data_IF_681856431899
#
_entry.id   IF_681856431899
#
_cell.length_a   1.000
_cell.length_b   1.000
_cell.length_c   1.000
_cell.angle_alpha   90.00
_cell.angle_beta   90.00
_cell.angle_gamma   90.00
#
_symmetry.space_group_name_H-M   'P 1'
#
loop_
_entity.id
_entity.type
_entity.pdbx_description
1 polymer ?
#
# COMPACT_ATOMS: atom_id res chain seq x y z
N UNK A 1 8.07 54.67 1.18
CA UNK A 1 8.76 53.76 1.03
C UNK A 1 8.38 51.71 0.83
N UNK A 2 8.93 51.32 -0.21
CA UNK A 2 8.02 50.13 -0.36
C UNK A 2 8.96 48.93 -0.24
N UNK A 3 8.05 47.72 0.42
CA UNK A 3 8.38 46.84 0.72
C UNK A 3 7.25 45.56 -0.04
N UNK A 4 8.14 45.60 -1.43
CA UNK A 4 7.79 44.47 -2.33
C UNK A 4 7.70 43.07 -1.76
N UNK A 5 7.16 42.18 -1.39
CA UNK A 5 7.40 40.75 -1.17
C UNK A 5 7.20 40.16 -2.74
N UNK A 6 8.14 39.89 -3.38
CA UNK A 6 8.02 38.75 -4.37
C UNK A 6 7.73 37.75 -4.57
N UNK A 7 6.90 36.45 -4.53
CA UNK A 7 6.60 35.48 -4.45
C UNK A 7 7.14 34.41 -5.94
N UNK A 8 8.37 33.99 -5.99
CA UNK A 8 8.65 33.84 -7.05
C UNK A 8 8.57 32.06 -6.92
N UNK A 9 7.43 31.32 -8.33
CA UNK A 9 7.77 30.09 -8.37
C UNK A 9 8.56 29.56 -8.72
N UNK A 10 9.06 28.58 -9.04
CA UNK A 10 10.03 27.47 -9.36
C UNK A 10 9.14 26.31 -10.49
N UNK A 11 8.62 26.80 -11.13
CA UNK A 11 7.86 25.93 -12.24
C UNK A 11 9.82 25.36 -13.17
N UNK A 12 10.43 24.28 -12.64
CA UNK A 12 10.82 23.79 -14.07
C UNK A 12 11.68 22.28 -13.32
N UNK A 13 10.97 20.90 -13.38
CA UNK A 13 11.89 20.35 -14.41
C UNK A 13 11.33 19.02 -14.30
N UNK A 14 10.74 19.15 -15.92
CA UNK A 14 9.98 17.46 -16.37
C UNK A 14 10.58 17.79 -17.62
N UNK A 15 11.72 16.73 -17.83
CA UNK A 15 12.55 16.01 -19.18
C UNK A 15 13.77 15.98 -18.43
N UNK A 16 13.32 13.72 -18.63
CA UNK A 16 14.68 12.97 -19.09
C UNK A 16 13.75 11.66 -18.48
N UNK A 17 13.44 11.31 -19.67
CA UNK A 17 12.88 9.75 -19.86
C UNK A 17 13.88 8.79 -20.36
N UNK A 18 14.80 7.88 -19.77
CA UNK A 18 15.93 7.48 -20.27
C UNK A 18 15.04 6.46 -21.63
N UNK A 19 15.46 6.06 -22.47
CA UNK A 19 15.16 5.20 -23.65
C UNK A 19 15.74 4.06 -22.65
N UNK A 20 14.82 2.88 -22.70
CA UNK A 20 15.78 1.47 -22.40
C UNK A 20 15.42 1.27 -24.04
N UNK A 21 16.56 0.61 -24.18
CA UNK A 21 17.36 -0.11 -25.34
C UNK A 21 17.40 -1.48 -24.85
N UNK A 22 17.84 -2.42 -25.35
CA UNK A 22 18.92 -4.03 -25.06
C UNK A 22 19.62 -3.95 -24.80
N UNK A 23 19.97 -4.80 -23.71
CA UNK A 23 20.98 -5.12 -23.19
C UNK A 23 20.97 -5.60 -21.28
N UNK A 24 21.50 -7.24 -21.68
CA UNK A 24 21.91 -7.77 -20.93
C UNK A 24 21.81 -7.62 -19.17
N UNK A 25 20.87 -8.68 -18.05
CA UNK A 25 21.17 -8.74 -17.20
C UNK A 25 21.84 -8.80 -15.78
N UNK A 26 22.78 -7.51 -16.61
CA UNK A 26 24.29 -7.41 -15.16
C UNK A 26 24.27 -6.38 -14.07
N UNK A 27 23.06 -5.74 -14.17
CA UNK A 27 22.33 -4.56 -13.64
C UNK A 27 21.25 -3.90 -12.71
N UNK A 28 20.64 -4.96 -12.57
CA UNK A 28 19.75 -4.80 -11.58
C UNK A 28 19.49 -4.72 -9.74
N UNK A 29 21.01 -4.92 -9.76
CA UNK A 29 20.91 -4.78 -8.38
C UNK A 29 21.49 -3.20 -7.39
N UNK A 30 21.26 -2.42 -8.64
CA UNK A 30 21.39 -1.08 -8.16
C UNK A 30 20.53 -0.29 -7.57
N UNK A 31 19.69 -0.27 -7.14
CA UNK A 31 18.70 0.78 -6.27
C UNK A 31 17.09 -0.60 -5.80
N UNK A 32 17.60 -1.58 -5.10
CA UNK A 32 16.67 -1.97 -4.13
C UNK A 32 16.26 -1.48 -3.26
N UNK A 33 15.15 -0.78 -2.63
CA UNK A 33 14.86 -0.27 -1.22
C UNK A 33 15.41 -1.30 0.10
N UNK A 34 16.06 -0.51 0.86
CA UNK A 34 16.66 -1.41 2.05
C UNK A 34 14.76 -1.75 2.76
N UNK A 35 15.06 -2.36 4.11
CA UNK A 35 13.20 -2.90 4.70
C UNK A 35 13.45 -1.65 5.46
N UNK A 36 14.23 -0.80 5.91
CA UNK A 36 14.24 0.59 6.92
C UNK A 36 13.19 1.19 5.92
N UNK A 37 13.86 1.38 4.34
CA UNK A 37 13.11 2.40 3.13
C UNK A 37 11.92 2.16 3.67
N UNK A 38 11.75 0.79 3.03
CA UNK A 38 10.52 0.06 3.11
C UNK A 38 9.42 0.25 3.77
N UNK A 39 9.28 0.33 5.21
CA UNK A 39 9.13 0.97 6.58
C UNK A 39 8.79 2.16 6.55
N UNK A 40 9.84 3.28 5.98
CA UNK A 40 9.59 4.87 6.26
C UNK A 40 8.61 4.68 5.20
N UNK A 41 8.83 4.26 3.94
CA UNK A 41 7.34 4.54 2.78
C UNK A 41 6.04 3.99 2.75
N UNK A 42 6.05 2.97 3.52
CA UNK A 42 4.93 2.31 4.14
C UNK A 42 4.09 3.32 5.64
N UNK A 43 5.21 4.14 6.43
CA UNK A 43 4.43 4.95 7.12
C UNK A 43 4.57 6.00 6.69
N UNK A 44 4.99 6.72 5.98
CA UNK A 44 5.06 8.01 5.19
C UNK A 44 3.55 7.54 4.14
N UNK A 45 3.25 6.73 3.78
CA UNK A 45 2.22 6.32 2.84
C UNK A 45 0.77 6.27 3.87
N UNK A 46 0.56 6.05 4.46
CA UNK A 46 -0.13 5.77 5.54
C UNK A 46 -0.40 7.35 6.01
N UNK A 47 0.48 7.92 6.48
CA UNK A 47 0.27 9.36 7.15
C UNK A 47 -0.32 10.33 5.80
N UNK A 48 -0.20 10.16 4.44
CA UNK A 48 -0.59 10.56 3.32
C UNK A 48 -2.57 10.43 3.58
N UNK A 49 -2.71 8.87 2.95
CA UNK A 49 -3.85 8.08 3.74
C UNK A 49 -4.84 9.23 4.47
N UNK A 50 -4.08 9.29 5.66
CA UNK A 50 -4.48 9.77 6.63
C UNK A 50 -4.97 11.09 6.56
N UNK A 51 -4.31 11.88 5.91
CA UNK A 51 -4.22 13.65 5.74
C UNK A 51 -5.25 13.31 5.03
N UNK A 52 -5.36 12.31 3.75
CA UNK A 52 -6.15 12.28 2.60
C UNK A 52 -7.76 12.03 2.86
N UNK A 53 -8.33 11.57 3.82
CA UNK A 53 -9.33 10.91 4.56
C UNK A 53 -10.09 12.34 4.52
N UNK A 54 -8.95 12.85 6.08
CA UNK A 54 -9.54 14.38 6.49
C UNK A 54 -9.82 15.08 5.93
N UNK A 55 -9.09 15.29 4.31
CA UNK A 55 -9.14 16.11 3.16
C UNK A 55 -10.63 16.02 2.70
N UNK A 56 -11.09 14.36 2.54
CA UNK A 56 -12.03 14.20 1.92
C UNK A 56 -13.44 14.24 2.76
N UNK A 57 -13.64 14.22 4.43
CA UNK A 57 -14.51 14.26 5.44
C UNK A 57 -14.66 16.12 5.36
N UNK A 58 -13.85 16.87 5.60
CA UNK A 58 -13.40 18.11 4.85
C UNK A 58 -14.11 18.66 3.97
N UNK A 59 -13.78 18.30 3.05
CA UNK A 59 -14.65 18.74 1.51
C UNK A 59 -16.12 18.33 1.07
N UNK A 60 -16.39 17.18 1.83
CA UNK A 60 -17.73 16.48 2.24
C UNK A 60 -18.65 17.73 2.63
N UNK A 61 -17.88 18.17 3.31
CA UNK A 61 -18.75 19.53 4.67
C UNK A 61 -18.91 20.67 3.54
N UNK A 62 -18.06 20.81 3.01
CA UNK A 62 -17.66 21.99 1.98
C UNK A 62 -18.64 22.47 1.06
N UNK A 63 -18.31 21.04 0.36
CA UNK A 63 -19.47 21.27 -0.81
C UNK A 63 -20.68 21.12 -0.50
N UNK A 64 -21.32 20.23 0.47
CA UNK A 64 -22.68 20.17 0.71
C UNK A 64 -23.20 21.91 1.10
N UNK A 65 -22.42 22.49 2.14
CA UNK A 65 -22.41 24.18 2.85
C UNK A 65 -22.52 25.08 1.25
N UNK A 66 -21.81 24.62 0.41
CA UNK A 66 -22.00 25.53 -0.79
C UNK A 66 -22.91 25.43 -1.59
N UNK A 67 -23.69 23.81 -1.79
CA UNK A 67 -24.91 23.58 -2.36
C UNK A 67 -25.70 24.63 -1.35
N UNK A 68 -25.73 23.65 -0.42
CA UNK A 68 -27.31 24.09 0.33
C UNK A 68 -27.02 25.86 0.42
N UNK A 69 -25.71 26.70 0.30
CA UNK A 69 -25.72 27.98 0.08
C UNK A 69 -26.14 28.54 -1.30
N UNK A 70 -25.75 27.81 -2.34
CA UNK A 70 -26.25 28.41 -4.14
C UNK A 70 -27.80 27.16 -4.18
N UNK A 71 -28.87 26.90 -2.88
CA UNK A 71 -30.18 27.22 -3.15
C UNK A 71 -30.09 27.61 -2.79
N UNK A 72 -29.92 28.46 -1.43
CA UNK A 72 -30.45 29.56 -0.65
C UNK A 72 -31.32 30.74 -1.93
N UNK A 73 -32.70 31.06 -1.75
CA UNK A 73 -33.24 31.76 -2.14
C UNK A 73 -33.12 33.70 -2.17
N UNK A 74 -31.51 33.52 -1.01
CA UNK A 74 -30.90 34.38 -0.94
C UNK A 74 -29.76 34.59 -1.55
N UNK A 75 -29.22 33.90 -2.00
CA UNK A 75 -28.45 34.09 -2.35
C UNK A 75 -27.63 34.32 -3.76
N UNK A 76 -26.98 35.45 -4.26
CA UNK A 76 -26.96 36.39 -5.27
C UNK A 76 -27.37 35.54 -6.97
N UNK A 77 -26.69 34.34 -7.11
CA UNK A 77 -26.99 33.58 -8.64
C UNK A 77 -28.47 33.45 -8.26
N UNK A 78 -29.09 32.67 -7.02
CA UNK A 78 -30.62 32.57 -6.88
C UNK A 78 -31.86 32.84 -7.17
N UNK A 79 -31.26 34.38 -6.65
CA UNK A 79 -31.46 35.54 -6.88
C UNK A 79 -32.11 36.28 -8.06
N UNK A 80 -31.05 35.71 -8.36
CA UNK A 80 -30.96 36.75 -10.24
C UNK A 80 -31.71 35.93 -10.88
N UNK A 81 -31.39 34.24 -10.63
CA UNK A 81 -32.33 33.58 -11.61
C UNK A 81 -33.94 33.27 -11.03
N UNK A 82 -34.54 33.88 -10.14
CA UNK A 82 -35.93 34.27 -9.56
C UNK A 82 -36.45 35.35 -10.25
N UNK A 83 -35.33 36.77 -10.18
CA UNK A 83 -35.84 37.83 -10.81
C UNK A 83 -35.97 37.77 -12.51
N UNK A 84 -35.09 36.93 -13.10
CA UNK A 84 -34.99 36.48 -14.45
C UNK A 84 -36.38 36.10 -15.14
N UNK A 85 -36.31 35.43 -14.52
CA UNK A 85 -37.23 34.36 -14.48
C UNK A 85 -39.15 34.94 -14.01
N UNK A 86 -38.70 35.85 -13.41
CA UNK A 86 -40.06 36.54 -13.24
C UNK A 86 -40.28 38.11 -14.37
N UNK A 87 -39.50 38.40 -15.04
CA UNK A 87 -39.47 39.25 -15.83
C UNK A 87 -39.60 38.68 -17.28
N UNK A 88 -38.91 37.16 -17.43
CA UNK A 88 -39.55 36.18 -18.44
C UNK A 88 -41.05 36.05 -18.55
N UNK A 89 -41.63 35.92 -17.36
CA UNK A 89 -42.91 35.86 -17.12
C UNK A 89 -43.58 36.63 -17.80
N UNK A 90 -43.42 37.71 -16.85
CA UNK A 90 -44.29 39.05 -17.41
C UNK A 90 -44.12 39.52 -18.90
N UNK A 91 -43.48 39.14 -19.44
CA UNK A 91 -42.79 39.99 -20.90
C UNK A 91 -43.78 38.43 -21.68
N UNK A 92 -43.59 37.20 -21.41
CA UNK A 92 -44.22 36.47 -21.90
C UNK A 92 -46.02 37.19 -22.28
N UNK A 93 -46.60 37.27 -20.71
CA UNK A 93 -47.89 38.08 -20.77
C UNK A 93 -47.94 39.23 -21.59
N UNK A 94 -47.30 40.29 -21.30
CA UNK A 94 -47.04 41.32 -22.67
C UNK A 94 -47.41 40.88 -23.98
N UNK A 95 -46.74 39.72 -24.52
CA UNK A 95 -46.75 39.57 -25.95
C UNK A 95 -48.13 38.99 -25.75
N UNK A 96 -48.74 38.09 -24.66
CA UNK A 96 -49.59 37.34 -25.11
C UNK A 96 -51.30 38.32 -25.52
N UNK A 97 -50.70 39.25 -24.40
CA UNK A 97 -51.68 40.93 -24.67
C UNK A 97 -51.75 41.42 -26.06
N UNK A 98 -50.26 41.85 -26.42
CA UNK A 98 -50.33 42.17 -28.20
C UNK A 98 -50.84 41.23 -28.81
N UNK A 99 -50.75 40.14 -29.12
CA UNK A 99 -51.37 38.89 -29.84
C UNK A 99 -52.79 39.05 -30.23
N UNK A 100 -53.57 38.82 -29.10
CA UNK A 100 -54.70 39.65 -28.42
C UNK A 100 -55.18 40.52 -29.18
N UNK A 101 -54.48 41.88 -29.47
CA UNK A 101 -54.89 43.26 -29.77
C UNK A 101 -54.76 43.21 -31.33
N UNK A 102 -53.59 42.60 -32.03
CA UNK A 102 -53.50 42.10 -33.50
C UNK A 102 -54.79 41.53 -33.60
N UNK A 103 -55.21 40.12 -33.18
CA UNK A 103 -56.35 39.67 -33.46
C UNK A 103 -57.81 40.75 -33.23
N UNK A 104 -57.82 41.30 -32.77
CA UNK A 104 -59.03 42.40 -32.12
C UNK A 104 -58.84 43.33 -32.88
N UNK A 105 -57.65 43.78 -33.44
CA UNK A 105 -57.58 44.92 -34.94
C UNK A 105 -57.74 44.60 -36.18
N UNK A 106 -57.14 43.08 -36.28
CA UNK A 106 -57.70 42.44 -37.39
C UNK A 106 -59.35 42.58 -37.57
N UNK A 107 -60.05 41.74 -36.88
CA UNK A 107 -61.38 41.73 -36.55
C UNK A 107 -62.46 42.86 -36.76
N UNK A 108 -61.76 44.04 -36.01
CA UNK A 108 -62.11 45.22 -36.82
C UNK A 108 -62.20 45.77 -37.86
N UNK A 109 -60.84 45.66 -39.00
CA UNK A 109 -60.56 45.71 -39.91
C UNK A 109 -61.56 45.28 -40.64
N UNK A 110 -62.49 43.97 -40.51
CA UNK A 110 -62.75 43.17 -41.65
C UNK A 110 -63.85 43.67 -41.23
N UNK A 111 -64.72 44.41 -39.86
CA UNK A 111 -65.96 45.04 -39.93
C UNK A 111 -66.34 46.46 -40.36
N UNK A 112 -65.04 47.35 -40.55
CA UNK A 112 -64.89 48.69 -41.21
C UNK A 112 -65.68 48.83 -42.49
N UNK A 113 -67.01 49.54 -42.36
CA UNK A 113 -67.52 49.96 -43.76
C UNK A 113 -67.27 51.45 -44.02
N UNK A 114 -66.51 51.67 -45.33
CA UNK A 114 -66.76 53.26 -45.67
C UNK A 114 -65.22 53.17 -45.80
N UNK A 115 -64.52 54.22 -46.75
CA UNK A 115 -62.82 54.20 -47.10
C UNK A 115 -62.49 54.42 -45.63
N UNK A 116 -62.85 55.51 -44.98
CA UNK A 116 -62.39 56.70 -44.08
C UNK A 116 -61.78 55.22 -42.39
N UNK A 117 -63.16 54.73 -42.38
CA UNK A 117 -63.35 53.44 -41.42
C UNK A 117 -62.49 52.23 -41.48
N UNK A 118 -61.90 51.45 -42.82
CA UNK A 118 -61.18 50.97 -43.20
C UNK A 118 -59.78 51.67 -42.82
N UNK A 119 -59.58 53.01 -43.48
CA UNK A 119 -57.76 53.38 -43.03
C UNK A 119 -57.71 53.27 -41.73
N UNK A 120 -58.92 53.98 -40.59
CA UNK A 120 -58.24 53.87 -39.11
C UNK A 120 -58.21 53.00 -39.06
N UNK A 121 -59.39 51.42 -39.43
CA UNK A 121 -58.60 50.29 -38.50
C UNK A 121 -57.53 49.70 -39.02
N UNK A 122 -56.75 49.73 -40.24
CA UNK A 122 -55.65 49.59 -40.79
C UNK A 122 -54.55 49.96 -39.83
N UNK A 123 -54.52 51.16 -39.95
CA UNK A 123 -53.80 52.01 -38.65
C UNK A 123 -53.52 51.70 -37.30
N UNK A 124 -54.97 51.04 -36.89
CA UNK A 124 -54.72 50.39 -35.71
C UNK A 124 -54.26 49.06 -35.80
N UNK A 125 -54.72 48.46 -36.80
CA UNK A 125 -53.70 46.85 -36.76
C UNK A 125 -52.01 47.40 -37.18
N UNK A 126 -51.58 48.39 -37.53
CA UNK A 126 -50.25 48.81 -38.29
C UNK A 126 -49.29 48.64 -36.89
N UNK A 127 -50.20 49.59 -36.21
CA UNK A 127 -50.08 49.89 -34.57
C UNK A 127 -49.50 49.16 -33.50
N UNK A 128 -50.89 47.86 -33.66
CA UNK A 128 -50.82 46.23 -33.07
C UNK A 128 -49.72 45.75 -33.42
N UNK A 129 -49.58 45.71 -34.73
CA UNK A 129 -48.29 44.84 -35.26
C UNK A 129 -47.11 45.06 -34.73
N UNK A 130 -46.84 46.74 -34.97
CA UNK A 130 -45.44 46.71 -34.21
C UNK A 130 -45.29 46.88 -32.85
N UNK A 131 -46.36 47.19 -32.29
CA UNK A 131 -46.67 46.95 -30.53
C UNK A 131 -46.18 45.47 -30.20
N UNK A 132 -46.84 44.24 -30.80
CA UNK A 132 -46.03 43.07 -31.12
C UNK A 132 -44.81 42.59 -31.40
N UNK A 133 -44.28 43.69 -32.36
CA UNK A 133 -43.12 43.13 -32.52
C UNK A 133 -41.95 43.25 -31.64
N UNK A 134 -42.39 44.43 -30.63
CA UNK A 134 -41.64 45.00 -29.60
C UNK A 134 -41.86 44.05 -28.68
N UNK A 135 -43.05 43.37 -28.16
CA UNK A 135 -43.08 42.36 -27.27
C UNK A 135 -42.49 41.48 -27.28
N UNK A 136 -42.14 40.62 -28.80
CA UNK A 136 -41.56 39.37 -29.13
C UNK A 136 -40.26 39.92 -28.56
N UNK A 137 -39.73 40.78 -28.95
CA UNK A 137 -38.04 41.23 -29.24
C UNK A 137 -37.96 41.24 -27.38
N UNK A 138 -38.94 41.84 -26.73
CA UNK A 138 -38.47 42.19 -25.14
C UNK A 138 -38.65 40.60 -24.45
N UNK A 139 -39.57 39.98 -24.86
CA UNK A 139 -39.37 38.31 -24.29
C UNK A 139 -38.35 37.74 -24.61
N UNK A 140 -38.15 37.99 -25.99
CA UNK A 140 -36.97 36.96 -26.59
C UNK A 140 -35.03 37.59 -25.65
N UNK A 141 -35.45 38.84 -25.29
CA UNK A 141 -34.78 39.23 -24.14
C UNK A 141 -34.49 39.04 -22.85
N UNK A 142 -35.95 38.84 -22.56
CA UNK A 142 -35.78 38.28 -21.27
C UNK A 142 -35.74 36.66 -20.84
N UNK A 143 -36.41 36.04 -21.68
CA UNK A 143 -35.60 34.83 -21.99
C UNK A 143 -34.24 34.06 -22.04
N UNK A 144 -33.43 34.93 -22.76
CA UNK A 144 -32.06 34.91 -23.02
C UNK A 144 -31.75 35.07 -21.56
N UNK A 145 -31.59 36.30 -20.98
CA UNK A 145 -31.48 36.71 -19.68
C UNK A 145 -31.84 35.54 -18.56
N UNK A 146 -32.89 35.29 -18.54
CA UNK A 146 -33.07 33.70 -17.38
C UNK A 146 -32.40 32.58 -18.29
N UNK A 147 -32.30 32.34 -19.34
CA UNK A 147 -31.44 31.28 -19.57
C UNK A 147 -29.55 31.45 -18.71
N UNK A 148 -29.41 32.81 -18.99
CA UNK A 148 -27.90 33.06 -18.62
C UNK A 148 -28.00 32.82 -16.88
N UNK A 149 -28.76 33.55 -16.17
CA UNK A 149 -28.93 33.52 -14.71
C UNK A 149 -28.98 31.98 -14.76
N UNK A 150 -29.55 31.08 -15.05
CA UNK A 150 -29.77 29.28 -14.55
C UNK A 150 -28.04 29.02 -14.72
N UNK A 151 -27.73 29.43 -16.50
CA UNK A 151 -26.36 28.74 -16.80
C UNK A 151 -25.12 29.22 -15.83
N UNK A 152 -25.46 30.71 -15.09
CA UNK A 152 -24.41 31.00 -14.43
C UNK A 152 -24.91 30.73 -12.22
N UNK A 153 -25.60 29.65 -12.56
CA UNK A 153 -25.99 29.22 -11.10
C UNK A 153 -25.62 27.82 -11.04
N UNK A 154 -25.94 27.17 -12.26
CA UNK A 154 -25.24 25.56 -12.63
C UNK A 154 -23.55 25.14 -12.82
N UNK A 155 -23.76 26.58 -13.31
CA UNK A 155 -21.82 26.61 -13.35
C UNK A 155 -21.32 26.60 -11.91
N UNK A 156 -21.51 27.63 -11.40
CA UNK A 156 -21.34 27.49 -10.02
C UNK A 156 -21.91 26.30 -8.67
N UNK A 157 -22.46 25.70 -9.29
CA UNK A 157 -23.04 24.22 -8.25
C UNK A 157 -21.62 22.81 -9.19
N UNK A 158 -21.84 23.10 -10.38
CA UNK A 158 -20.84 22.60 -10.97
C UNK A 158 -19.10 22.91 -10.68
N UNK A 159 -18.86 24.10 -10.12
CA UNK A 159 -17.55 24.38 -9.79
C UNK A 159 -16.93 23.51 -8.29
N UNK A 160 -18.39 23.75 -7.55
CA UNK A 160 -18.08 23.14 -6.13
C UNK A 160 -18.23 21.83 -6.20
N UNK A 161 -18.99 21.22 -7.22
CA UNK A 161 -18.90 19.69 -6.82
C UNK A 161 -17.24 19.55 -7.64
N UNK A 162 -16.74 19.80 -8.43
CA UNK A 162 -15.62 19.58 -9.45
C UNK A 162 -14.40 20.15 -8.29
N UNK A 163 -14.50 20.67 -7.19
CA UNK A 163 -13.71 20.84 -6.20
C UNK A 163 -13.69 19.57 -5.13
N UNK A 164 -14.24 19.17 -4.92
CA UNK A 164 -14.61 17.46 -4.23
C UNK A 164 -14.29 16.50 -4.79
N UNK A 165 -14.60 16.70 -6.43
CA UNK A 165 -14.17 15.35 -6.67
C UNK A 165 -12.50 15.21 -6.88
N UNK A 166 -12.18 16.11 -7.13
CA UNK A 166 -10.46 16.54 -6.59
C UNK A 166 -9.85 15.89 -5.55
N UNK A 167 -10.71 16.08 -4.46
CA UNK A 167 -10.37 15.93 -3.09
C UNK A 167 -10.32 14.04 -3.07
N UNK A 168 -11.90 13.82 -3.61
CA UNK A 168 -11.81 11.94 -3.80
C UNK A 168 -10.52 11.69 -4.85
N UNK A 169 -9.91 11.85 -5.97
CA UNK A 169 -9.10 11.99 -6.67
C UNK A 169 -8.23 11.29 -5.79
N UNK A 170 -7.08 12.26 -5.20
CA UNK A 170 -6.91 12.95 -4.18
C UNK A 170 -6.54 11.42 -2.80
N UNK A 171 -7.71 11.14 -2.69
CA UNK A 171 -7.69 9.97 -1.12
C UNK A 171 -7.73 8.97 -2.14
N UNK A 172 -7.70 8.19 -3.03
CA UNK A 172 -7.95 6.88 -4.19
C UNK A 172 -6.51 6.49 -4.32
N UNK A 173 -5.57 8.16 -4.58
CA UNK A 173 -4.54 8.12 -5.09
C UNK A 173 -3.47 7.93 -3.91
N UNK A 174 -3.59 8.39 -2.74
CA UNK A 174 -2.81 7.80 -1.16
C UNK A 174 -3.64 6.60 -0.72
N UNK A 175 -4.59 6.06 -1.16
CA UNK A 175 -5.02 4.88 -0.90
C UNK A 175 -3.99 3.75 -1.61
N UNK A 176 -3.89 4.20 -3.17
CA UNK A 176 -3.14 3.12 -3.83
C UNK A 176 -1.98 3.54 -3.46
N UNK A 177 -1.49 4.44 -3.13
CA UNK A 177 0.19 4.49 -2.66
C UNK A 177 0.35 3.98 -1.48
N UNK A 178 -0.66 3.58 -0.03
CA UNK A 178 -0.58 3.09 0.71
C UNK A 178 -0.45 1.43 0.71
N UNK A 179 -1.67 0.79 -0.48
CA UNK A 179 -1.68 -0.73 -0.68
C UNK A 179 -0.56 -1.09 -1.45
N UNK A 180 0.29 -0.54 -2.30
CA UNK A 180 1.40 -0.67 -2.99
C UNK A 180 2.57 -0.64 -1.54
N UNK A 181 2.79 0.32 -0.62
CA UNK A 181 4.30 0.62 0.38
C UNK A 181 3.63 -0.62 0.98
N UNK A 182 2.76 -1.36 1.43
CA UNK A 182 2.41 -2.07 2.74
C UNK A 182 2.72 -2.95 1.63
N UNK A 183 2.20 -3.40 0.69
CA UNK A 183 2.63 -4.74 -0.47
C UNK A 183 3.99 -4.97 -0.16
N UNK A 184 4.99 -4.18 -0.81
CA UNK A 184 6.21 -3.93 -0.83
C UNK A 184 7.07 -4.17 0.57
N UNK A 185 6.62 -3.55 1.38
CA UNK A 185 7.00 -3.77 3.24
C UNK A 185 6.71 -5.61 3.58
N UNK A 186 5.47 -6.18 2.88
CA UNK A 186 4.92 -7.17 3.45
C UNK A 186 5.89 -8.63 2.96
N UNK A 187 6.29 -8.19 1.63
CA UNK A 187 7.14 -8.91 0.62
C UNK A 187 8.36 -9.01 1.14
N UNK A 188 8.87 -7.96 1.09
CA UNK A 188 10.11 -7.97 2.37
C UNK A 188 10.40 -8.34 3.54
N UNK A 189 9.19 -8.59 4.44
CA UNK A 189 9.30 -9.59 5.72
C UNK A 189 9.49 -10.82 5.38
N UNK A 190 9.27 -11.70 4.19
CA UNK A 190 8.81 -12.86 4.15
C UNK A 190 10.55 -13.16 4.29
N UNK A 191 10.48 -14.85 5.04
CA UNK A 191 11.79 -15.44 5.31
C UNK A 191 11.95 -15.59 4.05
N UNK A 192 13.57 -15.38 3.76
CA UNK A 192 14.28 -16.09 3.06
C UNK A 192 15.53 -17.33 3.37
N UNK A 193 14.82 -18.10 2.56
CA UNK A 193 15.81 -19.29 2.73
C UNK A 193 17.37 -19.69 2.11
N UNK A 194 18.68 -19.51 2.78
CA UNK A 194 19.86 -19.44 2.34
C UNK A 194 20.25 -20.99 2.30
N UNK A 195 20.50 -21.41 2.12
CA UNK A 195 21.44 -22.65 2.29
C UNK A 195 22.89 -22.67 2.06
N UNK A 196 23.24 -21.81 1.89
CA UNK A 196 24.60 -20.98 2.47
C UNK A 196 25.12 -20.65 3.54
N UNK A 197 23.66 -20.12 4.36
CA UNK A 197 24.19 -19.78 5.78
C UNK A 197 24.51 -20.88 6.64
N UNK A 198 25.23 -22.25 6.58
CA UNK A 198 25.24 -23.15 7.45
C UNK A 198 26.27 -23.34 8.88
N UNK A 199 25.38 -23.73 9.73
CA UNK A 199 26.18 -23.90 10.87
C UNK A 199 26.15 -25.57 11.61
N UNK A 200 27.44 -25.88 12.13
CA UNK A 200 27.91 -27.08 12.27
C UNK A 200 28.93 -27.06 13.38
N UNK A 201 28.37 -28.48 14.15
CA UNK A 201 29.53 -28.83 14.90
C UNK A 201 30.60 -29.47 14.79
N UNK A 202 31.85 -28.58 15.10
CA UNK A 202 33.18 -29.41 14.57
C UNK A 202 33.70 -29.87 16.10
N UNK A 203 34.17 -30.91 15.78
CA UNK A 203 34.92 -31.74 16.55
C UNK A 203 34.13 -32.31 18.45
N UNK A 204 32.85 -32.04 18.03
CA UNK A 204 31.87 -32.95 18.71
C UNK A 204 32.26 -34.56 18.53
N UNK A 205 32.38 -35.08 19.70
CA UNK A 205 32.14 -36.73 19.84
C UNK A 205 31.26 -37.30 19.23
N UNK A 206 31.01 -38.32 18.71
CA UNK A 206 29.94 -39.51 17.78
C UNK A 206 30.07 -40.06 19.19
N UNK A 207 30.06 -40.17 20.14
CA UNK A 207 30.13 -40.92 21.84
C UNK A 207 30.82 -39.84 22.46
N UNK A 208 29.85 -39.49 23.58
CA UNK A 208 30.33 -38.77 25.11
C UNK A 208 29.80 -39.51 26.50
N UNK A 209 31.27 -39.90 27.14
CA UNK A 209 31.01 -40.54 28.53
C UNK A 209 30.18 -39.66 30.06
N UNK A 210 29.33 -40.78 30.50
CA UNK A 210 29.17 -39.67 31.85
C UNK A 210 29.90 -39.23 32.35
N UNK A 211 29.92 -37.83 33.01
CA UNK A 211 30.98 -37.33 33.89
C UNK A 211 32.00 -36.70 33.05
N UNK A 212 32.11 -37.00 31.80
CA UNK A 212 33.23 -35.72 31.04
C UNK A 212 32.76 -34.82 30.65
N UNK A 213 33.99 -34.05 29.80
CA UNK A 213 33.33 -32.46 29.96
C UNK A 213 33.88 -32.32 28.41
N UNK A 214 33.60 -32.38 27.07
CA UNK A 214 34.02 -32.21 25.77
C UNK A 214 33.84 -30.50 25.43
N UNK A 215 35.03 -29.98 25.10
CA UNK A 215 34.88 -28.72 24.22
C UNK A 215 34.85 -29.05 22.45
N UNK A 216 33.84 -28.30 21.92
CA UNK A 216 33.47 -28.17 20.16
C UNK A 216 33.41 -26.57 20.09
N UNK A 217 33.24 -26.71 18.77
CA UNK A 217 33.20 -25.50 17.82
C UNK A 217 31.87 -25.33 16.76
N UNK A 218 30.89 -24.73 17.20
CA UNK A 218 30.19 -24.13 16.46
C UNK A 218 30.39 -23.80 15.43
N UNK A 219 31.08 -23.66 14.06
CA UNK A 219 31.25 -23.28 12.57
C UNK A 219 30.10 -22.66 12.41
N UNK A 220 30.19 -21.45 11.90
CA UNK A 220 29.02 -20.86 11.14
C UNK A 220 29.53 -19.98 10.22
N UNK A 221 29.12 -20.69 8.76
CA UNK A 221 29.73 -20.37 7.15
C UNK A 221 28.74 -19.54 6.89
N UNK A 222 29.32 -18.35 6.45
CA UNK A 222 28.54 -17.28 5.26
C UNK A 222 28.92 -17.61 3.82
N UNK A 223 28.35 -18.71 3.66
CA UNK A 223 28.85 -19.09 1.63
C UNK A 223 27.80 -18.55 0.61
N UNK A 224 27.29 -17.29 1.21
CA UNK A 224 26.36 -16.76 0.69
C UNK A 224 27.04 -15.72 -0.07
N UNK A 225 26.24 -14.58 -1.55
CA UNK A 225 26.78 -13.50 -1.50
C UNK A 225 25.92 -12.01 -0.77
N UNK A 226 25.79 -12.46 0.48
CA UNK A 226 25.11 -11.07 1.14
C UNK A 226 26.11 -10.80 2.58
N UNK A 227 26.27 -9.72 3.25
CA UNK A 227 26.51 -9.63 4.44
C UNK A 227 25.64 -9.45 5.10
N UNK A 228 25.38 -10.34 5.84
CA UNK A 228 25.09 -10.74 7.19
C UNK A 228 24.58 -10.39 8.26
N UNK A 229 23.82 -9.85 9.26
CA UNK A 229 24.14 -10.31 10.51
C UNK A 229 23.21 -11.33 11.43
N UNK A 230 24.04 -11.85 11.66
CA UNK A 230 24.08 -13.60 12.19
C UNK A 230 23.27 -13.64 13.61
N UNK A 231 22.73 -14.78 14.18
CA UNK A 231 22.32 -15.22 15.19
C UNK A 231 22.35 -16.50 14.81
N UNK A 232 23.06 -17.55 15.49
CA UNK A 232 23.76 -18.62 15.29
C UNK A 232 22.30 -19.33 16.96
N UNK A 233 21.57 -20.48 15.87
CA UNK A 233 20.77 -20.96 16.90
C UNK A 233 21.01 -22.30 17.37
N UNK A 234 20.87 -22.89 18.24
CA UNK A 234 21.62 -23.83 18.71
C UNK A 234 20.14 -25.05 19.52
N UNK A 235 20.24 -25.79 19.63
CA UNK A 235 19.29 -26.57 20.41
C UNK A 235 20.31 -28.22 21.06
N UNK A 236 20.05 -28.93 22.46
CA UNK A 236 20.55 -30.12 22.51
C UNK A 236 19.31 -30.72 23.51
N UNK A 237 19.50 -32.22 23.11
CA UNK A 237 18.82 -32.90 24.17
C UNK A 237 19.27 -35.07 24.22
N UNK A 238 18.61 -35.13 24.90
CA UNK A 238 18.84 -36.08 25.39
C UNK A 238 17.19 -36.93 25.35
N UNK A 239 17.50 -38.58 24.13
CA UNK A 239 16.06 -39.41 24.34
C UNK A 239 16.16 -39.55 25.76
N UNK A 240 14.40 -39.65 26.02
CA UNK A 240 13.84 -39.71 27.24
C UNK A 240 13.47 -38.99 28.48
N UNK A 241 14.19 -37.57 27.78
CA UNK A 241 14.30 -36.53 28.75
C UNK A 241 12.67 -35.86 28.40
N UNK A 242 11.87 -35.34 29.48
CA UNK A 242 10.59 -34.61 29.51
C UNK A 242 10.99 -33.40 29.60
N UNK A 243 10.40 -32.34 28.74
CA UNK A 243 10.48 -31.17 28.37
C UNK A 243 11.09 -30.24 29.56
N UNK A 244 10.53 -30.22 30.84
CA UNK A 244 10.31 -29.78 32.41
C UNK A 244 11.74 -30.30 32.79
N UNK A 245 11.94 -31.55 32.41
CA UNK A 245 13.42 -32.08 33.26
C UNK A 245 14.50 -31.16 33.16
N UNK A 246 15.20 -31.34 34.45
CA UNK A 246 16.17 -31.07 34.13
C UNK A 246 17.31 -31.66 33.68
N UNK A 247 18.20 -31.03 32.00
CA UNK A 247 19.28 -32.07 31.48
C UNK A 247 20.08 -32.50 32.23
N UNK A 248 20.63 -34.05 31.56
CA UNK A 248 21.90 -34.33 31.93
C UNK A 248 22.96 -33.65 31.26
N UNK A 249 22.37 -32.91 30.29
CA UNK A 249 23.43 -31.96 29.52
C UNK A 249 23.79 -30.33 30.23
N UNK A 250 24.79 -30.16 30.73
CA UNK A 250 25.41 -29.00 30.86
C UNK A 250 26.05 -28.38 29.64
N UNK A 251 25.59 -27.68 28.87
CA UNK A 251 26.14 -26.76 27.68
C UNK A 251 26.05 -25.36 27.70
N UNK A 252 27.54 -24.62 27.58
CA UNK A 252 27.96 -23.70 27.36
C UNK A 252 28.56 -22.98 26.11
N UNK A 253 28.64 -21.75 26.04
CA UNK A 253 29.15 -20.89 25.34
C UNK A 253 30.34 -20.27 25.23
N UNK A 254 31.28 -19.66 25.10
CA UNK A 254 32.33 -18.38 25.04
C UNK A 254 31.42 -17.24 24.53
N UNK A 255 31.74 -16.13 25.05
CA UNK A 255 31.84 -14.99 24.81
C UNK A 255 32.87 -13.79 24.51
N UNK A 256 33.86 -14.79 24.57
CA UNK A 256 35.52 -14.13 24.41
C UNK A 256 35.89 -14.34 25.97
N UNK A 257 35.37 -13.89 26.62
CA UNK A 257 35.87 -13.56 28.71
C UNK A 257 34.85 -14.98 29.35
N UNK A 258 33.84 -15.01 29.21
CA UNK A 258 32.80 -16.11 30.18
C UNK A 258 31.99 -16.83 28.84
N UNK A 259 32.21 -17.96 30.22
CA UNK A 259 30.83 -19.01 29.90
C UNK A 259 29.85 -18.83 30.24
N UNK A 260 28.79 -19.04 28.98
CA UNK A 260 27.36 -18.69 29.39
C UNK A 260 26.42 -19.76 29.26
N UNK A 261 25.65 -20.40 29.65
CA UNK A 261 24.68 -21.87 30.10
C UNK A 261 23.58 -21.26 28.71
N UNK A 262 23.77 -22.36 27.83
CA UNK A 262 22.55 -22.83 26.88
C UNK A 262 21.16 -23.22 28.10
N UNK A 263 20.46 -22.55 28.07
CA UNK A 263 19.20 -22.90 29.31
C UNK A 263 18.50 -24.41 29.28
N UNK A 264 18.78 -25.12 28.25
CA UNK A 264 18.04 -26.19 28.17
C UNK A 264 16.52 -26.48 27.42
N UNK A 265 16.24 -25.03 27.50
CA UNK A 265 14.89 -24.99 27.25
C UNK A 265 14.18 -24.71 25.57
N UNK A 266 14.33 -25.57 24.61
CA UNK A 266 14.09 -25.60 23.85
C UNK A 266 15.35 -24.72 22.99
N UNK A 267 14.85 -24.15 21.14
CA UNK A 267 16.26 -23.29 21.02
C UNK A 267 16.01 -22.37 21.13
N UNK A 268 17.76 -21.78 21.49
CA UNK A 268 18.38 -20.62 21.69
C UNK A 268 19.15 -20.34 20.74
N UNK A 269 19.18 -18.57 20.71
CA UNK A 269 19.85 -18.01 20.15
C UNK A 269 21.34 -17.50 20.75
N UNK A 270 22.55 -17.93 20.12
CA UNK A 270 24.04 -17.21 21.11
C UNK A 270 24.85 -16.51 20.03
N UNK A 271 25.77 -16.17 20.80
CA UNK A 271 27.01 -15.27 20.09
C UNK A 271 26.42 -14.62 19.25
N UNK A 272 25.71 -13.68 18.70
CA UNK A 272 25.57 -12.38 18.14
C UNK A 272 26.71 -12.20 17.37
N UNK A 273 26.41 -12.15 15.53
CA UNK A 273 27.70 -11.44 14.81
C UNK A 273 26.90 -10.66 13.90
N UNK A 274 27.61 -9.31 14.21
CA UNK A 274 27.22 -8.35 13.92
C UNK A 274 26.92 -8.39 12.37
N UNK A 275 28.40 -8.16 11.81
CA UNK A 275 28.24 -8.13 10.54
C UNK A 275 29.12 -9.67 9.73
N UNK A 276 29.09 -10.25 9.16
CA UNK A 276 29.59 -11.45 8.43
C UNK A 276 29.73 -11.72 6.96
N UNK A 277 30.45 -11.06 6.34
CA UNK A 277 30.77 -11.06 4.91
C UNK A 277 30.71 -12.66 4.18
N UNK A 278 30.47 -12.24 2.87
CA UNK A 278 30.56 -13.51 2.10
C UNK A 278 31.53 -14.28 1.63
N UNK A 279 31.19 -15.63 2.24
CA UNK A 279 32.41 -16.23 2.24
C UNK A 279 33.16 -16.29 3.63
N UNK A 280 32.75 -15.39 4.32
CA UNK A 280 33.67 -15.42 5.98
C UNK A 280 33.01 -16.68 6.93
N UNK A 281 33.68 -17.40 7.87
CA UNK A 281 33.10 -18.09 9.21
C UNK A 281 33.72 -17.76 10.36
N UNK A 282 32.59 -17.95 11.36
CA UNK A 282 33.25 -17.97 12.95
C UNK A 282 32.44 -19.15 13.31
N UNK A 283 34.08 -18.96 14.31
CA UNK A 283 33.60 -20.51 14.80
C UNK A 283 33.67 -19.90 16.54
N UNK A 284 32.28 -20.01 16.73
CA UNK A 284 31.93 -20.28 18.38
C UNK A 284 32.13 -21.33 19.64
N UNK A 285 33.28 -21.20 20.44
CA UNK A 285 33.62 -22.09 21.16
C UNK A 285 32.38 -22.60 22.09
N UNK A 286 32.01 -23.75 22.08
CA UNK A 286 31.37 -24.73 23.34
C UNK A 286 31.77 -25.87 24.00
N UNK A 287 30.86 -26.03 25.38
CA UNK A 287 31.66 -26.76 26.11
C UNK A 287 30.51 -27.66 26.53
N UNK A 288 30.50 -28.88 26.24
CA UNK A 288 29.08 -29.90 27.01
C UNK A 288 29.80 -30.88 27.99
N UNK A 289 29.11 -30.32 29.42
CA UNK A 289 29.44 -31.37 30.51
C UNK A 289 28.28 -32.40 31.13
N UNK A 290 28.23 -33.60 30.69
CA UNK A 290 27.51 -34.59 30.82
C UNK A 290 27.36 -35.00 32.13
N UNK A 291 26.50 -35.47 32.82
CA UNK A 291 26.01 -35.57 34.17
C UNK A 291 26.92 -37.05 34.46
N UNK A 292 27.73 -37.04 35.85
CA UNK A 292 28.09 -38.64 35.98
C UNK A 292 27.30 -39.76 36.40
N UNK A 293 25.94 -39.40 36.62
CA UNK A 293 25.09 -39.88 36.62
C UNK A 293 23.95 -40.27 35.24
N UNK A 294 24.17 -40.00 34.24
CA UNK A 294 23.72 -40.38 32.91
C UNK A 294 24.06 -41.42 32.82
N UNK A 295 22.64 -42.21 31.94
CA UNK A 295 22.56 -43.57 31.43
C UNK A 295 23.11 -43.25 30.22
N UNK A 296 23.18 -44.96 29.78
CA UNK A 296 23.17 -44.74 28.27
C UNK A 296 21.72 -44.27 27.57
N UNK A 297 21.91 -43.02 26.60
CA UNK A 297 21.55 -42.78 25.79
C UNK A 297 21.67 -42.15 24.48
N UNK A 298 20.56 -41.90 23.73
CA UNK A 298 20.95 -41.36 22.62
C UNK A 298 20.15 -39.57 22.76
N UNK A 299 21.80 -38.98 21.89
CA UNK A 299 21.49 -37.38 22.31
C UNK A 299 21.45 -36.33 21.00
N UNK A 300 20.68 -35.66 20.63
CA UNK A 300 20.95 -34.98 19.56
C UNK A 300 21.34 -33.66 19.19
N UNK A 301 21.76 -32.57 18.84
CA UNK A 301 22.03 -31.18 18.49
C UNK A 301 21.61 -30.61 17.23
N UNK A 302 20.73 -29.90 17.27
CA UNK A 302 20.18 -28.89 16.17
C UNK A 302 20.96 -27.67 16.42
N UNK A 303 21.26 -27.56 15.22
CA UNK A 303 22.33 -26.06 14.97
C UNK A 303 21.83 -25.42 13.88
N UNK A 304 21.40 -23.92 13.53
CA UNK A 304 20.94 -23.29 12.42
C UNK A 304 21.82 -22.11 12.44
N UNK A 305 21.54 -21.11 11.71
CA UNK A 305 21.49 -19.63 11.50
C UNK A 305 20.74 -19.09 11.15
N UNK A 306 19.95 -18.16 12.11
CA UNK A 306 19.26 -17.18 11.69
C UNK A 306 19.96 -15.77 11.28
N UNK A 307 19.08 -15.08 10.35
CA UNK A 307 20.23 -13.71 10.26
C UNK A 307 19.39 -12.72 9.80
N UNK A 308 19.76 -11.56 8.90
CA UNK A 308 19.19 -10.56 8.71
C UNK A 308 20.20 -9.61 7.76
N UNK A 309 19.68 -9.40 6.58
CA UNK A 309 20.46 -8.24 6.22
C UNK A 309 20.12 -6.60 5.78
N UNK A 310 19.91 -5.49 4.93
CA UNK A 310 19.97 -4.31 5.03
C UNK A 310 18.41 -4.37 3.95
N UNK A 311 17.79 -5.59 3.50
CA UNK A 311 16.46 -5.48 2.42
C UNK A 311 15.76 -6.41 3.38
N UNK A 312 16.62 -7.74 3.92
CA UNK A 312 15.47 -9.02 4.60
C UNK A 312 15.56 -8.67 6.50
N UNK A 313 14.62 -8.59 7.09
CA UNK A 313 14.89 -8.62 8.13
C UNK A 313 14.73 -10.28 8.99
N UNK A 314 14.49 -11.47 7.92
CA UNK A 314 14.46 -12.78 8.26
C UNK A 314 15.21 -13.05 6.89
N UNK A 315 16.24 -14.19 7.55
CA UNK A 315 17.33 -14.87 6.47
C UNK A 315 17.46 -16.77 7.74
N UNK A 316 16.96 -17.53 6.59
CA UNK A 316 17.05 -18.55 7.58
C UNK A 316 17.74 -19.79 6.90
N UNK A 317 18.93 -19.89 7.64
CA UNK A 317 19.43 -21.25 7.37
C UNK A 317 18.85 -22.57 7.24
N UNK A 318 20.06 -23.45 6.69
CA UNK A 318 19.28 -25.01 7.12
C UNK A 318 19.42 -25.45 8.61
N UNK A 319 18.59 -25.86 9.10
CA UNK A 319 18.53 -26.92 10.47
C UNK A 319 19.54 -27.88 10.11
N UNK A 320 21.03 -28.32 10.43
CA UNK A 320 21.59 -29.21 10.39
C UNK A 320 21.25 -29.86 12.12
N UNK A 321 21.64 -31.46 11.64
CA UNK A 321 21.45 -32.01 12.81
C UNK A 321 22.96 -33.16 13.31
N UNK A 322 23.49 -33.14 14.26
CA UNK A 322 23.85 -33.79 14.89
C UNK A 322 24.05 -34.68 16.16
N UNK A 323 24.11 -36.34 16.02
CA UNK A 323 23.64 -37.27 16.69
C UNK A 323 24.97 -38.22 17.28
N UNK A 324 24.60 -38.29 18.50
CA UNK A 324 25.93 -38.80 19.69
C UNK A 324 24.97 -39.49 20.21
N UNK A 325 25.57 -40.25 21.06
CA UNK A 325 25.65 -41.68 21.83
C UNK A 325 26.40 -41.05 23.36
N UNK A 326 25.21 -41.26 24.18
CA UNK A 326 25.98 -40.84 26.08
C UNK A 326 25.67 -42.15 26.28
N UNK A 327 27.45 -42.75 26.84
CA UNK A 327 27.88 -43.87 27.76
C UNK A 327 28.03 -43.75 28.86
N UNK A 328 28.07 -44.88 29.57
CA UNK A 328 28.14 -45.03 30.93
C UNK A 328 29.88 -44.64 31.23
N UNK A 329 30.12 -44.15 32.69
CA UNK A 329 31.38 -43.58 33.26
C UNK A 329 31.91 -44.71 33.38
N UNK A 330 33.35 -44.36 32.96
CA UNK A 330 34.29 -45.54 32.81
C UNK A 330 34.50 -45.85 31.67
N UNK A 331 33.57 -45.67 30.44
CA UNK A 331 34.28 -45.94 29.02
C UNK A 331 34.77 -44.75 27.99
N UNK A 332 35.74 -44.94 27.33
CA UNK A 332 36.29 -43.89 26.28
C UNK A 332 35.48 -43.32 25.80
N UNK A 333 35.27 -42.26 25.69
CA UNK A 333 35.00 -40.79 24.87
C UNK A 333 35.22 -41.19 23.24
N UNK A 334 34.45 -41.03 22.25
CA UNK A 334 34.87 -41.64 20.91
C UNK A 334 35.40 -40.68 20.48
N UNK A 335 36.47 -40.94 19.05
CA UNK A 335 36.78 -40.19 18.17
C UNK A 335 35.61 -38.57 17.82
N UNK A 336 36.51 -37.53 17.86
CA UNK A 336 35.57 -36.27 17.51
C UNK A 336 35.81 -36.42 15.90
N UNK A 337 34.28 -36.04 15.62
CA UNK A 337 34.19 -36.16 13.55
C UNK A 337 33.53 -34.64 13.64
N UNK A 338 33.75 -34.21 12.55
CA UNK A 338 33.04 -33.19 12.02
C UNK A 338 31.23 -33.20 11.75
N UNK A 339 30.19 -32.64 12.11
CA UNK A 339 29.58 -32.51 11.50
C UNK A 339 28.75 -33.19 10.70
N UNK A 340 28.85 -34.24 9.59
CA UNK A 340 27.88 -34.43 8.03
C UNK A 340 26.56 -33.36 8.53
N UNK A 341 26.31 -32.87 7.40
CA UNK A 341 24.90 -31.92 7.38
C UNK A 341 23.59 -33.05 7.42
N UNK A 342 23.26 -33.27 8.62
CA UNK A 342 22.23 -34.38 8.57
C UNK A 342 21.04 -33.53 8.29
N UNK A 343 20.08 -33.39 8.48
CA UNK A 343 18.89 -33.04 8.11
C UNK A 343 17.85 -33.71 9.41
N UNK A 344 17.34 -32.77 10.57
CA UNK A 344 16.25 -33.48 11.35
C UNK A 344 14.86 -34.26 10.44
N UNK A 345 14.96 -34.96 11.32
CA UNK A 345 14.17 -36.52 11.21
C UNK A 345 12.72 -36.11 11.50
N UNK A 346 11.53 -36.26 10.83
CA UNK A 346 9.88 -35.86 10.92
C UNK A 346 9.60 -36.31 12.29
N UNK A 347 10.82 -37.44 13.10
CA UNK A 347 10.15 -38.09 14.03
C UNK A 347 11.22 -36.90 15.46
N UNK A 348 11.82 -36.49 15.29
CA UNK A 348 12.32 -35.15 16.16
C UNK A 348 11.38 -34.67 17.02
N UNK A 349 10.08 -34.44 15.76
CA UNK A 349 8.85 -34.04 16.60
C UNK A 349 8.14 -34.78 17.54
N UNK A 350 8.37 -36.06 17.77
CA UNK A 350 7.76 -36.54 19.03
C UNK A 350 7.76 -36.30 20.39
N UNK A 351 6.72 -34.81 20.34
CA UNK A 351 6.27 -34.42 21.65
C UNK A 351 5.30 -35.67 22.13
N UNK A 352 5.37 -36.46 23.65
CA UNK A 352 4.43 -37.04 23.86
C UNK A 352 2.85 -36.22 23.87
N UNK A 353 2.16 -37.27 22.86
CA UNK A 353 0.74 -36.58 22.51
C UNK A 353 1.22 -35.63 21.04
N UNK A 354 1.93 -35.88 20.21
CA UNK A 354 1.96 -35.65 18.93
C UNK A 354 1.43 -36.71 17.99
N UNK A 355 0.94 -36.87 17.25
CA UNK A 355 0.17 -37.80 16.10
C UNK A 355 1.67 -38.70 15.16
N UNK A 356 1.84 -39.64 15.11
CA UNK A 356 2.63 -40.37 14.37
C UNK A 356 2.51 -39.72 13.16
N UNK A 357 3.72 -39.39 12.25
CA UNK A 357 3.89 -39.08 11.11
C UNK A 357 3.49 -40.75 10.40
N UNK A 358 2.04 -40.01 9.02
CA UNK A 358 2.13 -41.51 7.89
C UNK A 358 3.53 -40.70 6.76
N UNK A 359 3.64 -42.26 6.62
CA UNK A 359 4.48 -42.57 5.66
C UNK A 359 4.20 -42.02 4.38
N UNK A 360 4.29 -40.35 4.27
CA UNK A 360 4.37 -40.03 2.78
C UNK A 360 5.53 -39.58 2.47
N UNK A 361 6.11 -40.02 1.32
CA UNK A 361 7.56 -39.94 0.78
C UNK A 361 6.95 -38.17 0.45
N UNK A 362 7.18 -37.11 0.67
CA UNK A 362 6.16 -36.00 0.15
C UNK A 362 7.14 -34.77 1.63
N UNK A 363 7.91 -33.51 0.97
CA UNK A 363 8.45 -32.73 1.99
C UNK A 363 7.82 -32.57 3.31
N UNK A 364 8.42 -32.86 4.55
CA UNK A 364 7.74 -32.52 5.73
C UNK A 364 7.59 -31.13 5.75
N UNK A 365 6.35 -30.78 6.76
CA UNK A 365 5.72 -29.91 6.84
C UNK A 365 6.00 -29.22 7.72
N UNK A 366 7.00 -27.92 7.96
CA UNK A 366 7.00 -27.10 9.24
C UNK A 366 6.18 -25.69 8.19
N UNK A 367 5.59 -25.44 8.96
CA UNK A 367 4.22 -24.19 8.55
C UNK A 367 4.77 -23.23 7.39
N UNK A 368 3.90 -23.59 6.59
CA UNK A 368 3.72 -22.01 5.55
C UNK A 368 2.65 -22.41 4.23
N UNK A 369 1.86 -21.78 4.23
CA UNK A 369 0.65 -22.08 3.45
C UNK A 369 1.37 -21.64 1.71
N UNK A 370 1.42 -22.44 0.93
CA UNK A 370 1.60 -22.42 -0.51
C UNK A 370 0.58 -23.12 -0.82
N UNK A 371 0.31 -22.76 -1.37
CA UNK A 371 -1.07 -23.45 -3.15
C UNK A 371 0.09 -23.75 -3.41
N UNK A 372 0.65 -25.05 -4.05
CA UNK A 372 0.96 -25.38 -4.99
C UNK A 372 0.26 -25.98 -5.94
N UNK A 373 -0.10 -25.17 -6.97
CA UNK A 373 -1.14 -25.39 -8.46
C UNK A 373 -0.29 -26.40 -9.37
N UNK A 374 -0.66 -27.53 -9.35
CA UNK A 374 -0.18 -28.74 -9.99
C UNK A 374 -0.99 -28.56 -11.31
N UNK A 375 -0.24 -28.65 -12.50
CA UNK A 375 -0.64 -28.49 -13.79
C UNK A 375 -0.12 -29.06 -14.94
N UNK A 376 0.41 -30.33 -14.47
CA UNK A 376 1.12 -31.41 -16.07
C UNK A 376 -0.21 -32.36 -16.43
N UNK A 377 -0.61 -32.31 -18.19
CA UNK A 377 -0.87 -32.50 -18.63
C UNK A 377 -1.35 -34.48 -18.80
N UNK A 378 -2.65 -34.65 -19.16
CA UNK A 378 -2.53 -35.57 -19.86
C UNK A 378 -4.51 -36.14 -20.33
N UNK A 379 -4.08 -36.26 -21.71
CA UNK A 379 -5.47 -36.17 -22.84
C UNK A 379 -6.74 -36.73 -22.36
N UNK A 380 -8.35 -36.30 -23.10
CA UNK A 380 -9.23 -37.22 -22.97
C UNK A 380 -10.65 -36.84 -23.29
N UNK A 381 -10.64 -36.37 -24.78
CA UNK A 381 -11.94 -35.70 -24.96
C UNK A 381 -13.53 -35.95 -24.82
N UNK A 382 -13.96 -34.48 -24.52
CA UNK A 382 -15.61 -34.62 -25.26
C UNK A 382 -15.74 -32.87 -24.63
N UNK A 383 -16.72 -32.57 -25.57
CA UNK A 383 -17.80 -31.53 -26.11
C UNK A 383 -17.32 -29.62 -25.14
N UNK A 384 -17.15 -29.23 -26.28
CA UNK A 384 -18.16 -27.64 -26.16
C UNK A 384 -18.12 -26.59 -25.06
N UNK A 385 -17.48 -25.48 -24.93
CA UNK A 385 -18.41 -24.53 -24.40
C UNK A 385 -16.99 -23.21 -24.54
N UNK A 386 -17.27 -22.04 -25.37
CA UNK A 386 -16.61 -20.86 -25.57
C UNK A 386 -16.65 -19.87 -25.07
N UNK A 387 -15.31 -18.99 -24.39
CA UNK A 387 -15.94 -17.79 -24.05
C UNK A 387 -13.93 -17.70 -23.99
N UNK A 388 -13.40 -16.29 -24.32
CA UNK A 388 -12.13 -15.97 -24.96
C UNK A 388 -11.59 -15.52 -23.16
N UNK A 389 -10.27 -15.73 -22.96
CA UNK A 389 -9.31 -15.52 -22.11
C UNK A 389 -7.95 -14.71 -22.70
N UNK A 390 -8.44 -13.42 -22.73
CA UNK A 390 -6.75 -12.65 -22.63
C UNK A 390 -5.86 -12.93 -21.99
N UNK A 391 -4.58 -13.45 -22.17
CA UNK A 391 -3.48 -13.53 -21.27
C UNK A 391 -2.80 -11.86 -21.61
N UNK A 392 -2.77 -11.77 -20.11
CA UNK A 392 -1.85 -11.18 -20.04
C UNK A 392 -0.43 -11.60 -18.91
N UNK A 393 1.00 -12.24 -19.18
CA UNK A 393 1.77 -12.57 -18.28
C UNK A 393 1.85 -11.86 -16.87
N UNK A 394 1.81 -12.64 -15.89
CA UNK A 394 2.58 -12.11 -14.51
C UNK A 394 4.05 -12.16 -14.64
N UNK A 395 4.63 -10.84 -15.08
CA UNK A 395 6.35 -11.14 -15.30
C UNK A 395 6.36 -9.70 -15.00
N UNK A 396 7.03 -8.97 -14.71
CA UNK A 396 7.42 -7.31 -14.69
C UNK A 396 6.74 -6.56 -14.61
N UNK A 397 6.25 -5.39 -13.54
CA UNK A 397 6.06 -4.07 -13.59
C UNK A 397 6.87 -3.90 -13.26
N UNK A 398 7.71 -2.86 -13.46
CA UNK A 398 8.94 -1.36 -12.91
C UNK A 398 8.15 -1.29 -12.12
N UNK A 399 8.80 -1.22 -10.36
CA UNK A 399 8.34 -0.38 -9.53
C UNK A 399 9.28 0.72 -9.80
N UNK A 400 8.63 2.17 -10.27
CA UNK A 400 9.40 3.07 -9.83
C UNK A 400 8.83 3.88 -9.54
N UNK A 401 9.16 4.01 -8.05
CA UNK A 401 8.79 4.61 -7.00
C UNK A 401 9.85 6.19 -7.29
N UNK A 402 8.21 7.11 -7.50
CA UNK A 402 8.46 7.96 -8.23
C UNK A 402 8.36 8.99 -6.59
N UNK A 403 9.58 9.61 -6.01
CA UNK A 403 9.57 9.96 -4.98
C UNK A 403 8.89 11.40 -5.54
N UNK A 404 7.78 12.08 -5.67
CA UNK A 404 7.34 13.02 -5.79
C UNK A 404 6.52 13.45 -4.51
N UNK A 405 7.52 14.43 -3.36
CA UNK A 405 6.90 15.19 -2.65
C UNK A 405 6.70 16.40 -3.35
N UNK A 406 5.53 16.88 -3.50
CA UNK A 406 4.91 18.48 -4.06
C UNK A 406 3.22 18.84 -4.20
N UNK A 407 2.69 19.42 -3.50
CA UNK A 407 1.86 20.28 -3.48
C UNK A 407 -0.03 19.99 -4.19
N UNK A 408 -0.68 19.92 -3.07
CA UNK A 408 -2.08 20.29 -3.39
C UNK A 408 -2.47 21.22 -1.68
N UNK A 409 -2.00 21.86 -1.01
CA UNK A 409 -2.98 22.93 -0.09
C UNK A 409 -2.44 24.10 -0.44
N UNK A 410 -3.31 24.99 -1.42
CA UNK A 410 -3.01 25.82 -1.73
C UNK A 410 -4.90 26.40 -2.68
N UNK A 411 -5.79 26.41 -2.57
CA UNK A 411 -6.56 27.23 -2.86
C UNK A 411 -8.22 27.40 -1.98
N UNK A 412 -7.57 28.74 -1.31
CA UNK A 412 -8.41 29.09 -0.18
C UNK A 412 -7.85 30.69 -0.09
N UNK A 413 -8.08 31.37 -0.38
CA UNK A 413 -8.18 33.09 -0.09
C UNK A 413 -7.84 33.99 -1.34
N UNK A 414 -8.62 34.48 -2.06
CA UNK A 414 -8.86 35.91 -2.14
C UNK A 414 -10.24 36.35 -3.61
N UNK A 415 -11.10 36.12 -2.48
CA UNK A 415 -12.38 36.77 -3.00
C UNK A 415 -13.52 37.29 -2.04
N UNK A 416 -12.72 38.25 -1.03
CA UNK A 416 -13.73 38.78 -0.30
C UNK A 416 -12.91 40.12 0.18
N UNK A 417 -12.24 41.45 -0.16
CA UNK A 417 -12.45 42.58 0.09
C UNK A 417 -12.00 43.66 -0.66
N UNK A 418 -13.10 43.88 -2.07
CA UNK A 418 -13.05 45.29 -2.17
C UNK A 418 -14.33 45.80 -3.12
N UNK A 419 -15.37 46.47 -2.29
CA UNK A 419 -16.13 47.22 -1.65
C UNK A 419 -16.71 47.54 -0.94
N UNK A 420 -15.89 48.88 -0.07
CA UNK A 420 -16.73 49.42 0.56
C UNK A 420 -15.96 50.68 1.56
N UNK A 421 -15.74 51.61 0.90
CA UNK A 421 -15.93 52.83 1.80
C UNK A 421 -16.43 54.21 0.81
N UNK A 422 -17.49 54.93 1.17
CA UNK A 422 -18.33 55.29 0.94
C UNK A 422 -18.02 57.13 0.82
N UNK A 423 -18.38 58.47 0.36
CA UNK A 423 -17.94 59.70 0.49
C UNK A 423 -18.13 60.06 1.85
N UNK A 424 -17.39 61.18 1.78
CA UNK A 424 -17.89 62.56 2.15
C UNK A 424 -16.83 63.49 2.15
N UNK A 425 -17.18 64.72 1.15
CA UNK A 425 -17.23 66.62 1.23
C UNK A 425 -15.70 66.95 1.68
N UNK A 426 -14.78 67.76 1.01
CA UNK A 426 -15.65 68.76 0.77
C UNK A 426 -14.90 69.55 -0.73
#
# INVERSE_FOLDING_TARGET
MAATVTAAAPIALITAAPAFADGTAAGLTQNLPTYAELLKAATDAQRAYDAAVTAEAEGQKEVKAALEALDSDTHPLKAAVIAADKAAKEAAGTKLKAEQAVADAKAALEAAEGDTGKAEAQAALDAAESDLAEAVAAQQKADAAARQADTALDDARVAAVRAYSRTKQALEQARTAKEAADKALAAAKECVRENGLTSLAVGLPAKVAAGSTVDFVLRVDNGTERTLSVDPLVFFHVAGESRDAKSVLKVEWSNGTDWQTVDGKGSQHIAHIDVMKPGEHTDVKLRMTVDSAAEDADGLALLAGDASDAYHPCILGPMNRYDFKLTPAGTETGPTGDAEPGRPDPHDDQRPGAPEPQDDSGPSAQGGASQQVTGKTATGTGAQGTLAETGASSATVPLALTSAAAVVLGAGATVAARRRRSTSDV
#
